data_IF_072418032019
#
_entry.id   IF_072418032019
#
_cell.length_a   1.000
_cell.length_b   1.000
_cell.length_c   1.000
_cell.angle_alpha   90.00
_cell.angle_beta   90.00
_cell.angle_gamma   90.00
#
_symmetry.space_group_name_H-M   'P 1'
#
loop_
_entity.id
_entity.type
_entity.pdbx_description
1 polymer ?
#
# COMPACT_ATOMS: atom_id res chain seq x y z
N UNK A 1 -13.08 16.02 6.02
CA UNK A 1 -13.22 16.49 5.02
C UNK A 1 -13.20 15.22 3.78
N UNK A 2 -13.96 15.03 3.04
CA UNK A 2 -13.81 13.24 2.90
C UNK A 2 -13.06 13.45 1.84
N UNK A 3 -12.46 14.88 0.57
CA UNK A 3 -11.45 14.58 0.09
C UNK A 3 -10.17 14.79 0.72
N UNK A 4 -10.09 15.19 1.52
CA UNK A 4 -8.48 15.65 2.13
C UNK A 4 -8.58 14.08 2.65
N UNK A 5 -9.10 13.56 3.42
CA UNK A 5 -9.25 12.54 3.90
C UNK A 5 -8.54 11.13 2.55
N UNK A 6 -9.36 11.24 2.13
CA UNK A 6 -9.00 10.09 0.73
C UNK A 6 -7.75 10.80 0.12
N UNK A 7 -7.25 12.03 0.10
CA UNK A 7 -6.30 12.20 -0.79
C UNK A 7 -5.01 11.63 -0.11
N UNK A 8 -4.46 11.58 1.33
CA UNK A 8 -4.08 11.16 2.25
C UNK A 8 -3.61 9.47 2.35
N UNK A 9 -4.75 8.98 2.50
CA UNK A 9 -4.71 7.77 2.30
C UNK A 9 -4.40 7.15 0.74
N UNK A 10 -5.13 7.82 -0.31
CA UNK A 10 -4.37 7.47 -2.00
C UNK A 10 -2.52 7.56 -1.91
N UNK A 11 -2.29 8.68 -1.19
CA UNK A 11 -0.60 9.36 -1.33
C UNK A 11 -0.03 8.01 -0.49
N UNK A 12 -0.83 7.69 0.50
CA UNK A 12 0.37 6.87 1.71
C UNK A 12 0.10 5.02 0.95
N UNK A 13 -1.01 4.77 0.40
CA UNK A 13 -1.07 3.80 -0.20
C UNK A 13 0.00 3.40 -1.96
N UNK A 14 0.20 5.04 -2.70
CA UNK A 14 1.41 5.10 -3.52
C UNK A 14 2.51 5.30 -3.21
N UNK A 15 3.04 5.25 -1.81
CA UNK A 15 4.05 5.46 -1.46
C UNK A 15 4.85 4.33 -1.10
N UNK A 16 3.56 3.36 -1.12
CA UNK A 16 4.07 1.67 -0.05
C UNK A 16 4.74 0.91 -1.27
N UNK A 17 3.19 1.21 -2.29
CA UNK A 17 3.77 0.39 -3.50
C UNK A 17 5.28 0.60 -4.17
N UNK A 18 5.10 2.03 -4.72
CA UNK A 18 6.76 2.46 -4.94
C UNK A 18 8.03 1.73 -3.93
N UNK A 19 7.81 1.82 -2.88
CA UNK A 19 8.42 1.42 -1.80
C UNK A 19 9.05 -0.44 -1.86
N UNK A 20 7.87 -1.28 -1.65
CA UNK A 20 7.74 -2.48 -2.22
C UNK A 20 8.53 -3.07 -3.76
N UNK A 21 8.24 -2.28 -4.52
CA UNK A 21 8.70 -2.42 -6.19
C UNK A 21 9.89 -2.53 -5.85
N UNK A 22 10.21 -1.45 -5.57
CA UNK A 22 12.01 -1.38 -5.46
C UNK A 22 12.66 -2.53 -4.75
N UNK A 23 12.34 -2.86 -3.36
CA UNK A 23 12.52 -3.79 -2.93
C UNK A 23 12.69 -5.20 -3.09
N UNK A 24 11.33 -5.43 -3.96
CA UNK A 24 10.98 -6.87 -4.32
C UNK A 24 11.30 -6.89 -6.04
N UNK A 25 11.62 -6.30 -6.53
CA UNK A 25 12.18 -6.49 -7.46
C UNK A 25 12.91 -7.44 -8.07
N UNK A 26 14.01 -7.91 -7.65
CA UNK A 26 14.21 -9.42 -7.55
C UNK A 26 13.10 -10.47 -7.36
N UNK A 27 12.49 -10.33 -6.70
CA UNK A 27 11.03 -11.30 -6.42
C UNK A 27 10.21 -11.34 -7.02
N UNK A 28 9.63 -10.55 -8.08
CA UNK A 28 8.97 -9.95 -8.95
C UNK A 28 7.48 -9.51 -7.95
N UNK A 29 7.50 -8.29 -8.02
CA UNK A 29 6.82 -7.34 -7.33
C UNK A 29 5.49 -7.56 -8.11
N UNK A 30 4.13 -8.11 -7.58
CA UNK A 30 3.08 -8.21 -8.27
C UNK A 30 2.10 -6.96 -8.08
N UNK A 31 1.88 -6.30 -6.84
CA UNK A 31 1.20 -5.00 -6.25
C UNK A 31 0.61 -5.62 -4.72
N UNK A 32 0.75 -4.64 -4.23
CA UNK A 32 -0.22 -5.13 -2.94
C UNK A 32 -1.53 -4.70 -2.73
N UNK A 33 -2.03 -5.26 -1.66
CA UNK A 33 -3.82 -4.89 -1.24
C UNK A 33 -3.38 -4.22 0.56
N UNK A 34 -3.88 -3.31 1.15
CA UNK A 34 -4.06 -2.55 2.46
C UNK A 34 -5.75 -2.49 2.78
N UNK A 35 -5.37 -3.40 4.12
CA UNK A 35 -7.14 -3.61 4.49
C UNK A 35 -6.65 -2.80 6.01
N UNK A 36 -7.40 -1.79 6.44
CA UNK A 36 -7.22 -1.17 7.38
C UNK A 36 -8.38 -1.52 8.32
N UNK A 37 -8.34 -2.66 9.55
CA UNK A 37 -9.31 -2.79 10.40
C UNK A 37 -8.54 -2.16 12.13
N UNK A 38 -9.88 -2.40 12.85
CA UNK A 38 -10.13 -2.00 14.32
C UNK A 38 -8.44 -2.54 14.99
N UNK A 39 -7.99 -4.01 14.87
CA UNK A 39 -7.41 -4.34 15.43
C UNK A 39 -5.97 -4.35 14.65
N UNK A 40 -5.76 -3.60 13.30
CA UNK A 40 -4.24 -3.22 12.68
C UNK A 40 -4.58 -3.26 11.25
N UNK A 41 -3.15 -3.36 10.92
CA UNK A 41 -3.23 -2.62 8.82
C UNK A 41 -2.60 -3.89 8.94
N UNK A 42 -2.91 -4.67 7.78
CA UNK A 42 -2.91 -5.81 6.68
C UNK A 42 -2.56 -5.60 5.68
N UNK A 43 -1.37 -5.51 5.17
CA UNK A 43 -0.73 -5.57 4.11
C UNK A 43 -0.60 -6.98 3.70
N UNK A 44 -1.04 -7.22 2.16
CA UNK A 44 -1.25 -8.59 0.95
C UNK A 44 -0.04 -7.90 0.07
N UNK A 45 0.94 -9.22 0.09
CA UNK A 45 2.08 -8.35 -0.94
C UNK A 45 1.89 -9.75 -2.00
N UNK A 46 1.81 -9.44 -3.61
CA UNK A 46 1.49 -10.24 -4.28
C UNK A 46 2.96 -10.18 -4.95
N UNK A 47 3.56 -11.51 -5.51
CA UNK A 47 4.87 -11.63 -6.72
C UNK A 47 4.14 -12.65 -7.82
#
# INVERSE_FOLDING_TARGET
MIEKDFVTEGLRRTKIDEYLEKELERAGYGGMDIQVTPLGTMVIVYA
#
